data_IF_249794076180
#
_entry.id   IF_249794076180
#
_cell.length_a   1.000
_cell.length_b   1.000
_cell.length_c   1.000
_cell.angle_alpha   90.00
_cell.angle_beta   90.00
_cell.angle_gamma   90.00
#
_symmetry.space_group_name_H-M   'P 1'
#
loop_
_entity.id
_entity.type
_entity.pdbx_description
1 polymer ?
#
# COMPACT_ATOMS: atom_id res chain seq x y z
N UNK A 1 29.58 46.67 -32.02
CA UNK A 1 28.12 47.09 -31.86
C UNK A 1 27.67 46.11 -30.36
N UNK A 2 26.96 46.81 -29.63
CA UNK A 2 26.00 45.81 -28.41
C UNK A 2 24.61 46.25 -28.60
N UNK A 3 23.24 45.37 -28.61
CA UNK A 3 22.31 45.73 -29.14
C UNK A 3 22.09 44.58 -29.03
N UNK A 4 20.62 43.65 -28.62
CA UNK A 4 19.66 43.92 -27.64
C UNK A 4 19.58 42.66 -26.88
N UNK A 5 19.25 42.71 -25.33
CA UNK A 5 18.29 41.68 -25.38
C UNK A 5 17.70 41.13 -25.56
N UNK A 6 17.23 40.05 -25.33
CA UNK A 6 15.98 38.94 -25.45
C UNK A 6 15.97 37.97 -24.18
N UNK A 7 15.27 38.68 -22.98
CA UNK A 7 15.40 37.92 -22.08
C UNK A 7 13.92 36.86 -22.10
N UNK A 8 13.67 35.93 -22.54
CA UNK A 8 12.80 34.43 -22.94
C UNK A 8 12.16 34.36 -21.40
N UNK A 9 11.48 35.02 -20.82
CA UNK A 9 11.12 34.65 -19.67
C UNK A 9 9.79 33.15 -19.80
N UNK A 10 10.41 32.16 -19.75
CA UNK A 10 9.71 31.14 -20.27
C UNK A 10 8.74 30.79 -18.58
N UNK A 11 7.18 31.40 -19.16
CA UNK A 11 6.04 31.03 -18.38
C UNK A 11 6.01 29.78 -17.74
N UNK A 12 6.26 29.64 -16.30
CA UNK A 12 5.93 29.02 -15.25
C UNK A 12 4.59 28.46 -15.38
N UNK A 13 4.04 27.89 -16.23
CA UNK A 13 2.61 27.47 -16.27
C UNK A 13 2.61 25.82 -15.19
N UNK A 14 1.94 26.57 -14.07
CA UNK A 14 2.05 25.60 -13.06
C UNK A 14 0.71 24.82 -13.47
N UNK A 15 0.50 23.21 -13.60
CA UNK A 15 -0.57 22.46 -13.80
C UNK A 15 -1.60 22.42 -12.79
N UNK A 16 -3.05 23.05 -13.63
CA UNK A 16 -3.93 22.93 -12.74
C UNK A 16 -4.65 22.21 -12.46
N UNK A 17 -5.01 21.56 -10.81
CA UNK A 17 -5.47 20.01 -10.93
C UNK A 17 -6.92 20.44 -10.76
N UNK A 18 -7.03 19.50 -11.68
CA UNK A 18 -8.61 19.26 -12.49
C UNK A 18 -9.27 18.42 -10.76
N UNK A 19 -10.17 18.94 -10.35
CA UNK A 19 -11.05 18.14 -9.28
C UNK A 19 -11.84 17.28 -10.06
N UNK A 20 -11.24 16.36 -10.13
CA UNK A 20 -12.71 15.01 -10.87
C UNK A 20 -13.49 14.47 -9.64
N UNK A 21 -14.76 14.87 -9.38
CA UNK A 21 -16.07 14.11 -9.12
C UNK A 21 -15.82 13.17 -7.90
N UNK A 22 -16.40 13.72 -6.59
CA UNK A 22 -17.00 13.26 -5.48
C UNK A 22 -17.95 11.89 -6.28
N UNK A 23 -17.58 10.70 -6.73
CA UNK A 23 -18.37 9.41 -6.59
C UNK A 23 -18.54 8.84 -5.52
N UNK A 24 -19.89 8.99 -5.04
CA UNK A 24 -20.34 8.52 -3.90
C UNK A 24 -20.84 7.16 -4.38
N UNK A 25 -20.05 5.98 -4.05
CA UNK A 25 -20.48 4.66 -3.49
C UNK A 25 -19.65 4.44 -2.08
N UNK A 26 -20.54 4.43 -0.91
CA UNK A 26 -20.58 4.14 0.09
C UNK A 26 -20.24 2.43 0.13
N UNK A 27 -18.69 2.06 -0.49
CA UNK A 27 -18.28 0.11 -0.55
C UNK A 27 -18.14 0.42 0.97
N UNK A 28 -19.06 -0.17 1.50
CA UNK A 28 -18.72 -0.75 2.98
C UNK A 28 -17.47 -1.40 2.79
N UNK A 29 -16.42 -0.94 3.44
CA UNK A 29 -14.96 -1.90 3.42
C UNK A 29 -15.13 -3.35 4.22
N UNK A 30 -15.75 -3.98 3.14
CA UNK A 30 -15.99 -5.33 4.14
C UNK A 30 -14.11 -5.76 4.46
N UNK A 31 -14.43 -5.80 5.93
CA UNK A 31 -13.20 -6.89 5.83
C UNK A 31 -12.73 -7.71 4.86
N UNK A 32 -11.72 -8.12 4.70
CA UNK A 32 -10.75 -9.06 3.55
C UNK A 32 -12.50 -10.04 2.93
N UNK A 33 -12.54 -9.39 1.92
CA UNK A 33 -13.43 -9.97 0.53
C UNK A 33 -13.30 -11.73 0.56
N UNK A 34 -14.41 -12.65 0.43
CA UNK A 34 -14.70 -13.59 0.60
C UNK A 34 -13.69 -14.47 -0.48
N UNK A 35 -13.21 -13.26 -1.88
CA UNK A 35 -11.83 -13.83 -2.72
C UNK A 35 -10.73 -14.44 -1.75
N UNK A 36 -10.17 -12.75 -0.82
CA UNK A 36 -9.53 -13.08 -0.77
C UNK A 36 -8.96 -13.56 0.48
N UNK A 37 -9.93 -13.98 1.02
CA UNK A 37 -10.08 -14.61 2.51
C UNK A 37 -9.89 -16.22 2.13
N UNK A 38 -10.38 -16.86 0.94
CA UNK A 38 -10.34 -18.04 0.16
C UNK A 38 -9.03 -18.51 -0.29
N UNK A 39 -7.98 -17.48 -0.83
CA UNK A 39 -7.31 -17.31 -0.93
C UNK A 39 -6.08 -17.47 0.09
N UNK A 40 -6.41 -17.00 1.00
CA UNK A 40 -5.17 -16.68 2.21
C UNK A 40 -5.14 -18.35 2.62
N UNK A 41 -6.53 -18.81 2.64
CA UNK A 41 -6.89 -19.86 3.42
C UNK A 41 -5.95 -21.29 2.67
N UNK A 42 -6.11 -21.32 1.24
CA UNK A 42 -6.13 -21.82 0.27
C UNK A 42 -4.43 -22.29 0.09
N UNK A 43 -3.87 -20.75 0.19
CA UNK A 43 -2.39 -20.16 0.03
C UNK A 43 -2.00 -21.28 1.55
N UNK A 44 -2.23 -21.22 2.69
CA UNK A 44 -1.48 -21.58 3.95
C UNK A 44 -1.74 -23.26 3.89
N UNK A 45 -2.83 -24.03 3.64
CA UNK A 45 -3.47 -25.32 3.47
C UNK A 45 -2.32 -25.51 2.20
N UNK A 46 -1.85 -25.24 1.11
CA UNK A 46 -0.77 -25.54 0.07
C UNK A 46 0.51 -25.57 0.93
N UNK A 47 1.34 -24.68 1.59
CA UNK A 47 2.08 -24.17 2.16
C UNK A 47 2.37 -25.08 3.21
N UNK A 48 1.51 -26.05 4.32
CA UNK A 48 1.30 -26.49 5.22
C UNK A 48 1.41 -27.78 4.56
N UNK A 49 1.25 -27.91 3.15
CA UNK A 49 0.86 -29.27 2.32
C UNK A 49 2.52 -29.98 2.28
N UNK A 50 3.45 -28.72 1.49
CA UNK A 50 4.28 -28.73 0.52
C UNK A 50 5.73 -28.29 1.52
N UNK A 51 5.54 -27.65 2.69
CA UNK A 51 6.86 -27.44 3.09
C UNK A 51 6.48 -27.61 5.02
N UNK A 52 5.08 -28.01 5.47
CA UNK A 52 4.93 -28.00 6.89
C UNK A 52 4.68 -26.59 7.41
N UNK A 53 4.40 -26.37 8.89
CA UNK A 53 4.57 -25.55 9.41
C UNK A 53 4.56 -24.86 10.59
N UNK A 54 6.08 -25.57 10.60
CA UNK A 54 6.71 -25.62 12.10
C UNK A 54 7.39 -23.96 11.75
N UNK A 55 7.72 -23.79 13.13
CA UNK A 55 8.63 -22.25 13.35
C UNK A 55 9.45 -21.82 12.10
N UNK A 56 10.39 -22.84 11.88
CA UNK A 56 11.01 -22.17 10.27
C UNK A 56 9.96 -21.72 9.49
N UNK A 57 8.82 -22.18 8.78
CA UNK A 57 8.02 -22.25 7.93
C UNK A 57 7.68 -20.94 8.39
N UNK A 58 7.30 -20.61 9.60
CA UNK A 58 6.49 -19.45 10.09
C UNK A 58 7.38 -17.97 9.54
N UNK A 59 8.53 -18.31 10.10
CA UNK A 59 9.53 -17.49 9.51
C UNK A 59 9.84 -16.83 8.37
N UNK A 60 10.05 -17.96 7.53
CA UNK A 60 9.81 -17.77 5.87
C UNK A 60 8.53 -17.03 5.40
N UNK A 61 7.51 -17.27 6.27
CA UNK A 61 5.95 -16.46 5.61
C UNK A 61 6.06 -15.28 5.93
N UNK A 62 6.90 -15.01 7.41
CA UNK A 62 7.00 -13.68 7.79
C UNK A 62 7.76 -12.68 6.90
N UNK A 63 9.06 -13.27 6.73
CA UNK A 63 10.48 -12.90 5.28
C UNK A 63 9.39 -12.65 4.50
N UNK A 64 8.78 -13.46 3.66
CA UNK A 64 7.82 -12.95 2.52
C UNK A 64 7.13 -11.50 2.34
N UNK A 65 6.93 -11.63 3.49
CA UNK A 65 6.20 -9.90 3.57
C UNK A 65 7.49 -9.06 3.19
N UNK A 66 8.57 -8.88 3.77
CA UNK A 66 9.79 -7.94 3.01
C UNK A 66 10.17 -8.29 1.68
N UNK A 67 9.90 -9.43 1.34
CA UNK A 67 10.38 -9.58 -0.12
C UNK A 67 9.25 -8.71 -1.15
N UNK A 68 7.35 -8.69 -0.56
CA UNK A 68 7.08 -8.29 -1.46
C UNK A 68 7.40 -6.75 -1.14
N UNK A 69 6.89 -6.29 -0.12
CA UNK A 69 7.65 -4.72 0.00
C UNK A 69 8.88 -4.18 -0.68
N UNK A 70 9.70 -4.73 -1.04
CA UNK A 70 11.03 -4.84 -1.47
C UNK A 70 10.43 -4.49 -3.52
N UNK A 71 9.35 -5.79 -3.27
CA UNK A 71 9.34 -5.83 -4.72
C UNK A 71 8.13 -4.36 -4.81
N UNK A 72 7.27 -3.89 -3.90
CA UNK A 72 6.64 -2.53 -3.82
C UNK A 72 6.98 -1.12 -3.92
N UNK A 73 8.79 -1.26 -3.57
CA UNK A 73 9.33 -0.45 -3.42
C UNK A 73 9.85 0.05 -4.66
N UNK A 74 10.76 -1.31 -5.19
CA UNK A 74 11.28 -1.36 -6.71
C UNK A 74 10.02 -1.07 -7.58
N UNK A 75 9.07 -1.17 -7.63
CA UNK A 75 7.84 -0.94 -8.51
C UNK A 75 7.88 0.71 -8.64
N UNK A 76 7.86 1.09 -7.71
CA UNK A 76 7.55 2.84 -7.31
C UNK A 76 8.74 3.65 -7.79
N UNK A 77 10.13 2.96 -7.56
CA UNK A 77 11.24 3.25 -7.82
C UNK A 77 11.08 3.33 -9.49
N UNK A 78 10.55 2.18 -9.90
CA UNK A 78 10.18 2.51 -11.65
C UNK A 78 9.38 3.12 -12.00
N UNK A 79 8.29 3.35 -11.27
CA UNK A 79 7.28 5.01 -12.15
C UNK A 79 7.99 6.02 -11.72
N UNK A 80 9.06 6.20 -10.76
CA UNK A 80 9.87 7.85 -10.79
C UNK A 80 10.67 7.72 -11.48
N UNK A 81 11.12 6.34 -12.67
CA UNK A 81 12.03 6.87 -13.39
C UNK A 81 13.32 7.03 -12.87
N UNK A 82 13.58 6.73 -11.64
CA UNK A 82 15.02 7.06 -10.38
C UNK A 82 16.15 6.14 -11.12
N UNK A 83 16.42 5.17 -11.88
CA UNK A 83 17.14 4.41 -12.08
C UNK A 83 17.87 5.13 -13.56
N UNK A 84 18.74 5.89 -13.87
CA UNK A 84 18.98 6.20 -15.10
C UNK A 84 19.31 5.36 -15.84
N UNK A 85 19.36 4.44 -16.12
CA UNK A 85 19.99 2.96 -16.81
C UNK A 85 18.52 2.48 -17.36
N UNK A 86 17.62 2.28 -16.38
CA UNK A 86 15.94 1.92 -17.15
C UNK A 86 14.87 3.14 -17.79
N UNK A 87 15.25 3.83 -16.79
CA UNK A 87 13.96 5.19 -17.20
C UNK A 87 12.54 4.80 -16.46
N UNK A 88 11.24 4.73 -16.34
CA UNK A 88 10.25 4.53 -16.72
C UNK A 88 10.05 3.17 -16.69
N UNK A 89 9.83 2.28 -15.93
CA UNK A 89 9.81 0.85 -16.19
C UNK A 89 8.52 0.42 -15.90
N UNK A 90 7.72 0.97 -14.76
CA UNK A 90 6.05 0.48 -14.62
C UNK A 90 5.23 1.67 -14.16
N UNK A 91 4.39 1.14 -14.09
CA UNK A 91 2.96 2.08 -13.73
C UNK A 91 2.26 2.66 -12.14
N UNK A 92 1.71 3.13 -11.80
CA UNK A 92 0.85 3.54 -10.56
C UNK A 92 0.13 2.11 -10.30
N UNK A 93 -0.13 1.81 -11.33
CA UNK A 93 -1.24 0.40 -11.27
C UNK A 93 -0.46 -1.24 -10.78
N UNK A 94 0.78 -1.31 -11.43
CA UNK A 94 1.56 -2.30 -11.15
C UNK A 94 2.31 -2.25 -9.60
N UNK A 95 2.80 -1.02 -9.17
CA UNK A 95 2.37 -0.54 -7.84
C UNK A 95 1.42 -1.13 -6.37
N UNK A 96 0.34 -0.78 -7.52
CA UNK A 96 -0.64 -0.97 -6.43
C UNK A 96 -1.06 -2.63 -6.80
N UNK A 97 -0.37 -3.19 -7.51
CA UNK A 97 -0.56 -5.00 -7.32
C UNK A 97 0.19 -5.35 -6.27
N UNK A 98 1.83 -4.83 -6.75
CA UNK A 98 2.48 -5.04 -5.76
C UNK A 98 2.27 -4.88 -3.88
N UNK A 99 1.74 -3.84 -3.82
CA UNK A 99 0.89 -3.66 -2.53
C UNK A 99 -0.32 -4.68 -2.05
N UNK A 100 -0.74 -5.32 -3.46
CA UNK A 100 -1.63 -5.96 -2.98
C UNK A 100 -0.85 -7.55 -2.47
N UNK A 101 0.24 -7.63 -2.84
CA UNK A 101 0.64 -8.76 -2.56
C UNK A 101 1.27 -9.20 -1.82
N UNK A 102 1.90 -7.14 -0.84
CA UNK A 102 2.32 -6.85 0.71
C UNK A 102 1.12 -7.66 1.89
N UNK A 103 -0.66 -6.92 1.28
CA UNK A 103 -1.19 -7.38 1.94
C UNK A 103 -1.82 -9.00 2.18
N UNK A 104 -1.62 -9.62 0.88
CA UNK A 104 -2.07 -10.90 0.70
C UNK A 104 -0.51 -11.98 1.83
N UNK A 105 0.83 -11.51 1.38
CA UNK A 105 1.32 -11.81 1.93
C UNK A 105 1.26 -11.96 4.02
N UNK A 106 0.92 -10.95 3.83
CA UNK A 106 0.63 -10.46 5.63
C UNK A 106 -0.44 -11.45 5.74
N UNK A 107 -1.50 -11.35 5.33
CA UNK A 107 -2.52 -12.51 5.55
C UNK A 107 -2.37 -13.73 5.81
N UNK A 108 -1.25 -14.50 5.06
CA UNK A 108 -0.97 -15.72 4.61
C UNK A 108 -0.16 -15.86 6.12
N UNK A 109 1.29 -14.96 6.20
CA UNK A 109 1.87 -14.92 8.03
C UNK A 109 0.48 -15.03 8.66
N UNK A 110 -0.40 -13.82 9.09
CA UNK A 110 -1.29 -13.72 9.90
C UNK A 110 -1.61 -15.45 10.30
N UNK A 111 -2.32 -15.65 9.57
CA UNK A 111 -3.09 -16.51 9.12
C UNK A 111 -2.44 -18.29 9.28
N UNK A 112 -1.42 -18.15 9.38
CA UNK A 112 -0.27 -19.46 9.97
C UNK A 112 0.24 -19.34 11.10
N UNK A 113 0.33 -18.20 11.79
CA UNK A 113 0.34 -18.30 13.00
C UNK A 113 -0.80 -18.71 13.94
N UNK A 114 -1.84 -18.57 13.41
CA UNK A 114 -3.20 -19.10 13.96
C UNK A 114 -4.14 -18.16 14.12
N UNK A 115 -4.26 -17.12 13.74
CA UNK A 115 -5.05 -16.29 13.94
C UNK A 115 -5.93 -16.08 12.85
N UNK A 116 -7.07 -15.01 12.72
CA UNK A 116 -8.03 -14.69 11.92
C UNK A 116 -7.40 -13.40 11.16
N UNK A 117 -7.11 -13.17 9.95
CA UNK A 117 -6.45 -12.12 9.36
C UNK A 117 -7.45 -11.05 9.27
N UNK A 118 -9.11 -11.25 9.18
CA UNK A 118 -9.81 -10.30 9.06
C UNK A 118 -10.26 -9.78 10.56
N UNK A 119 -10.26 -10.33 11.25
CA UNK A 119 -10.14 -10.22 12.70
C UNK A 119 -9.10 -9.12 13.18
N UNK A 120 -7.57 -9.73 13.25
CA UNK A 120 -6.32 -9.05 13.49
C UNK A 120 -6.50 -7.34 12.65
N UNK A 121 -6.90 -7.47 11.35
CA UNK A 121 -7.10 -6.38 10.54
C UNK A 121 -8.24 -5.38 10.94
N UNK A 122 -9.61 -5.40 11.17
CA UNK A 122 -10.87 -5.03 11.73
C UNK A 122 -10.33 -4.47 13.26
N UNK A 123 -9.47 -5.40 14.11
CA UNK A 123 -9.05 -4.84 15.55
C UNK A 123 -8.01 -3.51 15.12
N UNK A 124 -6.95 -3.81 14.70
CA UNK A 124 -6.28 -2.78 14.25
C UNK A 124 -6.25 -1.42 13.15
N UNK A 125 -7.48 -1.69 12.62
CA UNK A 125 -8.02 -0.69 11.98
C UNK A 125 -8.90 0.35 12.72
N UNK A 126 -9.78 0.06 14.00
CA UNK A 126 -10.59 0.41 14.56
C UNK A 126 -9.67 1.14 15.95
N UNK A 127 -8.51 0.56 16.68
CA UNK A 127 -7.25 1.18 17.08
C UNK A 127 -6.62 2.71 16.16
N UNK A 128 -6.67 2.58 15.00
CA UNK A 128 -5.98 3.70 14.21
C UNK A 128 -7.52 5.05 14.04
N UNK A 129 -8.37 4.79 14.02
CA UNK A 129 -9.49 5.74 13.60
C UNK A 129 -9.64 6.34 15.13
N UNK A 130 -9.73 5.30 16.13
CA UNK A 130 -9.36 5.97 17.74
C UNK A 130 -8.98 7.18 18.00
N UNK A 131 -7.15 6.58 17.38
CA UNK A 131 -6.62 7.79 17.42
C UNK A 131 -6.48 8.79 17.10
N UNK A 132 -7.11 8.41 15.57
CA UNK A 132 -7.03 9.96 14.91
C UNK A 132 -8.11 10.68 15.26
N UNK A 133 -9.27 10.28 16.01
CA UNK A 133 -10.57 10.93 16.59
C UNK A 133 -10.15 11.36 17.87
N UNK A 134 -9.11 11.11 18.53
CA UNK A 134 -8.40 11.72 19.38
C UNK A 134 -7.41 13.17 19.43
N UNK A 135 -6.43 12.58 18.47
CA UNK A 135 -5.61 13.97 17.94
C UNK A 135 -6.44 14.78 17.30
N UNK A 136 -8.01 14.83 16.32
CA UNK A 136 -8.48 15.64 15.80
C UNK A 136 -9.50 16.48 16.71
N UNK A 137 -9.91 15.92 18.16
CA UNK A 137 -10.38 16.44 19.09
C UNK A 137 -9.32 17.67 19.96
N UNK A 138 -8.47 17.36 20.11
CA UNK A 138 -7.18 18.29 20.86
C UNK A 138 -7.28 19.83 19.54
N UNK A 139 -7.16 19.87 18.43
CA UNK A 139 -6.94 20.62 17.54
C UNK A 139 -7.99 21.85 17.59
N UNK A 140 -9.20 21.51 18.29
CA UNK A 140 -10.18 22.69 18.91
C UNK A 140 -10.41 23.63 20.00
N UNK A 141 -9.13 23.21 20.64
CA UNK A 141 -9.18 23.46 22.06
C UNK A 141 -8.39 24.51 22.39
N UNK A 142 -7.45 24.82 21.58
CA UNK A 142 -5.84 26.09 21.73
C UNK A 142 -6.30 27.33 21.13
N UNK A 143 -7.59 27.97 20.88
CA UNK A 143 -7.33 29.58 20.14
C UNK A 143 -8.48 30.05 20.64
N UNK A 144 -8.74 30.39 22.33
CA UNK A 144 -9.90 30.93 22.74
C UNK A 144 -9.14 32.03 23.86
#
# INVERSE_FOLDING_TARGET
MPGKSDDLAAHRTAPQRTAAARGGGAGSVRPVDETSRRAVDAAVRWLDTHHGNGPQQQTMRILKVTEEAGEAASAWIGVQGQNPRKGVTHTPREVADELADVALASFVAIRSLGFDPAEVLAAKAAKVLDRMAAHGGTSAVVDA
#
